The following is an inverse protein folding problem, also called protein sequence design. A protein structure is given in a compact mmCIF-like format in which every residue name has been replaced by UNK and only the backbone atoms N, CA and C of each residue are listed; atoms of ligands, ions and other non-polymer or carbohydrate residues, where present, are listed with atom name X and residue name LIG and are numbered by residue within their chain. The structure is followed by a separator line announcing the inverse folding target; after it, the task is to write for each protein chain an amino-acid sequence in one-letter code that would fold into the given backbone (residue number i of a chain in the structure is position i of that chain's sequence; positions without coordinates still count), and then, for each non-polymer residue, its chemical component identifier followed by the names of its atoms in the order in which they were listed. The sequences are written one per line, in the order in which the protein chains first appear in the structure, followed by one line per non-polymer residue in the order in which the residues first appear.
data_IF_823113223003
#
_entry.id   IF_823113223003
#
_cell.length_a   1.000
_cell.length_b   1.000
_cell.length_c   1.000
_cell.angle_alpha   90.00
_cell.angle_beta   90.00
_cell.angle_gamma   90.00
#
_symmetry.space_group_name_H-M   'P 1'
#
loop_
_entity.id
_entity.type
_entity.pdbx_description
1 polymer ?
#
# COMPACT_ATOMS: atom_id res chain seq x y z
N UNK A 1 18.45 -9.44 -4.96
CA UNK A 1 17.27 -9.17 -5.60
C UNK A 1 17.01 -9.05 -7.06
N UNK A 2 16.19 -10.42 -7.51
CA UNK A 2 16.09 -9.65 -9.43
C UNK A 2 14.76 -8.83 -9.17
N UNK A 3 14.95 -7.61 -9.76
CA UNK A 3 14.17 -6.77 -9.92
C UNK A 3 12.97 -6.74 -10.97
N UNK A 4 11.97 -7.26 -10.34
CA UNK A 4 10.43 -7.56 -10.98
C UNK A 4 9.55 -6.37 -11.73
N UNK A 5 9.83 -6.71 -12.72
CA UNK A 5 8.91 -5.21 -13.48
C UNK A 5 7.41 -5.69 -13.87
N UNK A 6 6.80 -4.74 -13.51
CA UNK A 6 5.04 -4.40 -13.61
C UNK A 6 4.75 -4.67 -15.08
N UNK A 7 3.34 -5.62 -15.18
CA UNK A 7 3.44 -6.24 -16.80
C UNK A 7 2.37 -4.27 -17.42
N UNK A 8 2.07 -3.09 -16.50
CA UNK A 8 1.53 -2.34 -16.97
C UNK A 8 -0.05 -2.19 -16.67
N UNK A 9 -0.71 -3.57 -15.91
CA UNK A 9 -1.86 -3.56 -15.63
C UNK A 9 -1.83 -2.42 -14.22
N UNK A 10 -3.59 -2.18 -14.34
CA UNK A 10 -4.42 -1.31 -13.91
C UNK A 10 -4.25 -1.97 -12.21
N UNK A 11 -3.92 -1.12 -11.11
CA UNK A 11 -4.28 -1.67 -9.42
C UNK A 11 -4.70 -0.77 -8.92
N UNK A 12 -5.73 -0.79 -8.32
CA UNK A 12 -6.76 -0.27 -7.54
C UNK A 12 -7.19 -1.08 -6.34
N UNK A 13 -6.77 -0.65 -5.40
CA UNK A 13 -6.96 -0.99 -3.91
C UNK A 13 -7.01 0.64 -2.55
N UNK A 14 -7.95 -0.13 -1.65
CA UNK A 14 -8.10 1.28 -0.47
C UNK A 14 -6.40 1.08 0.61
N UNK A 15 -6.36 2.12 0.52
CA UNK A 15 -5.26 2.34 1.63
C UNK A 15 -6.05 3.62 2.33
N UNK A 16 -5.20 3.48 3.77
CA UNK A 16 -5.62 4.86 4.44
C UNK A 16 -4.32 5.30 5.20
N UNK A 17 -4.41 6.46 5.53
CA UNK A 17 -3.09 7.15 6.19
C UNK A 17 -3.46 7.79 7.38
N UNK A 18 -3.00 7.04 8.56
CA UNK A 18 -3.60 8.23 10.02
C UNK A 18 -2.02 8.94 10.48
N UNK A 19 -2.26 10.12 10.49
CA UNK A 19 -0.99 11.20 10.85
C UNK A 19 -1.85 11.83 12.29
N UNK A 20 -0.63 11.94 13.08
CA UNK A 20 -0.98 12.18 14.42
C UNK A 20 0.03 13.29 14.74
N UNK A 21 -0.50 14.54 14.61
CA UNK A 21 0.03 15.83 14.54
C UNK A 21 0.33 16.14 16.28
N UNK A 22 1.61 16.77 16.34
CA UNK A 22 1.96 17.11 17.57
C UNK A 22 1.76 18.67 18.37
N UNK A 23 2.42 18.59 19.03
CA UNK A 23 1.87 20.20 20.11
C UNK A 23 2.22 21.44 18.93
N UNK A 24 3.26 21.29 18.40
CA UNK A 24 3.62 22.07 17.25
C UNK A 24 3.26 22.28 15.73
N UNK A 25 2.16 21.20 15.94
CA UNK A 25 0.97 21.05 14.51
C UNK A 25 2.02 20.31 13.57
N UNK A 26 2.98 19.69 13.68
CA UNK A 26 3.72 18.96 12.46
C UNK A 26 3.61 17.14 13.22
N UNK A 27 3.46 16.80 12.34
CA UNK A 27 3.35 15.24 11.94
C UNK A 27 4.55 14.51 12.44
N UNK A 28 4.60 14.00 13.32
CA UNK A 28 4.96 13.50 14.40
C UNK A 28 5.35 12.05 14.15
N UNK A 29 3.98 11.49 14.09
CA UNK A 29 3.51 9.45 13.48
C UNK A 29 3.15 9.57 12.31
N UNK A 30 2.91 8.76 11.46
CA UNK A 30 2.40 7.83 10.36
C UNK A 30 2.41 6.80 9.96
N UNK A 31 0.86 6.37 10.00
CA UNK A 31 0.55 4.88 9.92
C UNK A 31 -0.24 4.57 9.04
N UNK A 32 0.41 3.85 8.07
CA UNK A 32 0.02 3.18 6.63
C UNK A 32 -1.24 2.11 7.34
N UNK A 33 -2.36 2.09 6.57
CA UNK A 33 -3.22 0.56 6.37
C UNK A 33 -3.54 0.24 4.84
N UNK A 34 -3.35 -1.00 4.35
CA UNK A 34 -3.25 -1.47 2.73
C UNK A 34 -3.53 -2.38 2.87
N UNK A 35 -4.96 -2.74 1.86
CA UNK A 35 -5.45 -3.57 1.71
C UNK A 35 -3.95 -4.60 0.73
N UNK A 36 -3.11 -5.36 0.96
CA UNK A 36 -2.16 -6.04 0.85
C UNK A 36 -2.50 -7.11 0.37
N UNK A 37 -3.69 -7.56 0.10
CA UNK A 37 -4.32 -8.81 -0.86
C UNK A 37 -4.71 -8.91 -1.90
N UNK A 38 -5.34 -7.74 -1.96
CA UNK A 38 -6.07 -7.03 -3.32
C UNK A 38 -4.92 -6.96 -4.08
N UNK A 39 -3.93 -5.61 -3.70
CA UNK A 39 -2.75 -5.20 -4.44
C UNK A 39 -2.18 -6.60 -4.61
N UNK A 40 -1.46 -7.74 -4.25
CA UNK A 40 -0.98 -8.85 -4.28
C UNK A 40 -1.85 -9.80 -5.26
N UNK A 41 -3.65 -10.25 -5.50
CA UNK A 41 -3.68 -10.34 -6.36
C UNK A 41 -4.05 -9.78 -7.87
N UNK A 42 -3.82 -8.51 -7.65
CA UNK A 42 -3.91 -7.44 -9.08
C UNK A 42 -2.56 -7.65 -10.11
N UNK A 43 -1.78 -7.26 -8.70
CA UNK A 43 -0.21 -7.44 -9.34
C UNK A 43 0.38 -8.89 -9.63
N UNK A 44 -1.04 -10.23 -9.56
CA UNK A 44 -0.32 -11.49 -10.02
C UNK A 44 0.60 -12.21 -9.10
N UNK A 45 0.79 -11.74 -7.87
CA UNK A 45 1.94 -12.38 -6.80
C UNK A 45 1.39 -13.18 -5.80
N UNK A 46 -0.27 -13.32 -5.59
CA UNK A 46 -1.18 -14.06 -5.58
C UNK A 46 -1.55 -14.56 -6.14
N UNK A 47 -1.93 -15.74 -6.34
CA UNK A 47 -3.07 -16.48 -7.18
C UNK A 47 -3.45 -17.04 -5.87
N UNK A 48 -5.08 -16.58 -6.28
CA UNK A 48 -6.49 -16.79 -5.41
C UNK A 48 -6.88 -17.87 -5.63
N UNK A 49 -7.34 -18.24 -4.59
CA UNK A 49 -7.89 -19.77 -4.16
C UNK A 49 -9.23 -19.69 -4.91
#
# INVERSE_FOLDING_TARGET
MKDTAGQGQTIEFPAIDIQHAGPDGRIVEDWHLEDNLTFAQQAGLHAGG
#
